data_IF_767211784250
#
_entry.id   IF_767211784250
#
_cell.length_a   1.000
_cell.length_b   1.000
_cell.length_c   1.000
_cell.angle_alpha   90.00
_cell.angle_beta   90.00
_cell.angle_gamma   90.00
#
_symmetry.space_group_name_H-M   'P 1'
#
loop_
_entity.id
_entity.type
_entity.pdbx_description
1 polymer ?
#
# COMPACT_ATOMS: atom_id res chain seq x y z
N UNK A 1 32.55 -33.40 45.91
CA UNK A 1 32.23 -32.05 46.20
C UNK A 1 31.01 -31.42 45.21
N UNK A 2 29.86 -31.84 45.94
CA UNK A 2 28.66 -31.05 44.62
C UNK A 2 28.31 -29.73 45.36
N UNK A 3 28.71 -29.21 44.48
CA UNK A 3 28.62 -27.48 44.52
C UNK A 3 26.88 -26.68 44.12
N UNK A 4 26.57 -26.65 45.65
CA UNK A 4 24.84 -26.58 45.32
C UNK A 4 24.89 -25.38 44.93
N UNK A 5 24.60 -25.13 43.61
CA UNK A 5 24.06 -23.76 42.97
C UNK A 5 23.04 -23.19 43.71
N UNK A 6 23.03 -22.70 45.22
CA UNK A 6 21.86 -22.45 45.80
C UNK A 6 21.57 -20.92 44.77
N UNK A 7 20.77 -20.33 44.26
CA UNK A 7 19.87 -19.17 43.22
C UNK A 7 19.96 -18.26 44.70
N UNK A 8 20.92 -17.35 43.65
CA UNK A 8 20.86 -16.24 44.79
C UNK A 8 19.85 -15.25 44.36
N UNK A 9 18.85 -15.18 45.61
CA UNK A 9 17.66 -14.30 45.86
C UNK A 9 17.95 -13.11 45.40
N UNK A 10 16.85 -12.11 44.46
CA UNK A 10 17.30 -10.84 44.18
C UNK A 10 17.16 -9.67 45.20
N UNK A 11 18.53 -9.21 45.33
CA UNK A 11 17.76 -8.20 46.54
C UNK A 11 18.37 -7.05 46.38
N UNK A 12 18.06 -6.42 45.75
CA UNK A 12 17.80 -5.27 45.06
C UNK A 12 16.18 -4.91 44.65
N UNK A 13 15.78 -3.32 45.46
CA UNK A 13 14.45 -2.85 44.63
C UNK A 13 14.32 -1.53 43.73
N UNK A 14 14.17 -1.46 42.84
CA UNK A 14 13.86 -0.53 42.46
C UNK A 14 12.62 0.26 42.07
N UNK A 15 12.02 1.56 42.15
CA UNK A 15 11.01 2.44 42.30
C UNK A 15 11.00 3.35 41.01
N UNK A 16 10.00 2.83 40.09
CA UNK A 16 9.55 4.39 39.02
C UNK A 16 8.24 4.22 38.79
N UNK A 17 7.59 5.76 38.66
CA UNK A 17 6.82 6.32 38.63
C UNK A 17 6.23 6.54 37.13
N UNK A 18 5.17 6.33 36.75
CA UNK A 18 4.40 6.33 35.31
C UNK A 18 3.07 7.31 35.12
N UNK A 19 3.29 7.97 34.31
CA UNK A 19 2.39 9.01 34.06
C UNK A 19 0.79 8.40 33.54
N UNK A 20 -0.29 9.21 33.37
CA UNK A 20 -1.65 8.26 32.88
C UNK A 20 -1.37 7.54 31.60
N UNK A 21 -0.76 8.13 30.14
CA UNK A 21 -0.14 7.76 29.55
C UNK A 21 0.62 6.56 29.41
N UNK A 22 1.60 6.47 30.07
CA UNK A 22 2.80 5.56 29.85
C UNK A 22 1.67 4.10 30.79
N UNK A 23 0.91 4.53 31.68
CA UNK A 23 0.01 3.53 32.64
C UNK A 23 -0.44 2.91 32.01
N UNK A 24 -1.54 3.39 30.99
CA UNK A 24 -2.13 3.01 30.01
C UNK A 24 -1.29 1.95 28.72
N UNK A 25 -0.24 2.14 28.26
CA UNK A 25 0.60 1.40 27.68
C UNK A 25 0.88 0.16 28.07
N UNK A 26 1.67 0.63 29.75
CA UNK A 26 2.05 -0.67 30.38
C UNK A 26 1.21 -1.74 30.64
N UNK A 27 -0.07 -1.27 30.86
CA UNK A 27 -1.44 -2.35 31.23
C UNK A 27 -1.83 -3.02 30.29
N UNK A 28 -1.64 -2.26 28.83
CA UNK A 28 -1.17 -2.95 27.50
C UNK A 28 -0.55 -4.25 27.18
N UNK A 29 0.68 -3.77 27.30
CA UNK A 29 1.64 -4.70 26.81
C UNK A 29 1.65 -5.80 28.09
N UNK A 30 1.44 -5.70 29.44
CA UNK A 30 1.24 -6.66 30.53
C UNK A 30 0.22 -7.58 30.10
N UNK A 31 -0.76 -7.11 29.71
CA UNK A 31 -2.06 -8.19 29.32
C UNK A 31 -1.58 -9.12 27.58
N UNK A 32 -1.19 -8.35 26.66
CA UNK A 32 -0.56 -8.88 25.66
C UNK A 32 0.84 -9.98 25.81
N UNK A 33 1.55 -9.58 26.81
CA UNK A 33 2.75 -10.33 27.41
C UNK A 33 2.25 -11.79 27.89
N UNK A 34 1.09 -12.07 28.85
CA UNK A 34 0.30 -12.83 29.59
C UNK A 34 0.67 -13.06 31.30
N UNK A 35 1.12 -11.93 31.73
CA UNK A 35 1.86 -11.89 33.02
C UNK A 35 1.23 -10.48 34.04
N UNK A 36 0.12 -10.43 33.50
CA UNK A 36 -1.26 -9.64 34.44
C UNK A 36 -0.90 -9.71 35.95
N UNK A 37 -0.36 -11.09 36.17
CA UNK A 37 -0.52 -11.62 37.87
C UNK A 37 1.34 -10.90 38.49
N UNK A 38 1.86 -10.84 37.31
CA UNK A 38 3.56 -10.11 38.09
C UNK A 38 4.08 -9.11 37.68
N UNK A 39 3.82 -7.82 37.58
CA UNK A 39 4.21 -6.66 36.89
C UNK A 39 6.05 -7.19 36.92
N UNK A 40 6.36 -7.21 38.33
CA UNK A 40 8.11 -7.09 38.43
C UNK A 40 8.88 -7.82 37.38
N UNK A 41 7.89 -8.92 37.81
CA UNK A 41 8.73 -10.00 36.44
C UNK A 41 8.57 -9.81 34.74
N UNK A 42 7.37 -8.83 34.64
CA UNK A 42 7.23 -8.51 33.39
C UNK A 42 8.27 -7.57 32.86
N UNK A 43 8.39 -6.60 34.13
CA UNK A 43 9.45 -5.57 33.57
C UNK A 43 10.85 -6.05 33.80
N UNK A 44 11.15 -6.84 34.42
CA UNK A 44 12.76 -7.52 34.41
C UNK A 44 12.43 -8.08 33.10
N UNK A 45 12.07 -8.81 32.84
CA UNK A 45 11.97 -9.63 31.44
C UNK A 45 11.70 -8.74 30.07
N UNK A 46 11.40 -7.42 30.55
CA UNK A 46 11.48 -6.79 29.64
C UNK A 46 12.62 -5.37 29.09
N UNK A 47 13.26 -5.26 30.30
CA UNK A 47 14.59 -4.54 30.90
C UNK A 47 15.84 -5.44 30.38
N UNK A 48 15.81 -6.81 30.41
CA UNK A 48 16.91 -7.81 30.47
C UNK A 48 16.66 -8.93 29.66
N UNK A 49 15.86 -9.46 29.40
CA UNK A 49 15.29 -10.62 28.14
C UNK A 49 14.98 -10.33 27.52
N UNK A 50 14.91 -9.55 26.61
CA UNK A 50 14.15 -9.38 25.00
C UNK A 50 15.08 -8.38 24.53
N UNK A 51 16.04 -8.69 23.47
CA UNK A 51 16.76 -8.20 22.50
C UNK A 51 15.89 -6.64 22.23
N UNK A 52 16.32 -5.45 22.85
CA UNK A 52 16.57 -4.05 22.37
C UNK A 52 16.34 -3.90 21.28
N UNK A 53 15.71 -4.07 20.20
CA UNK A 53 15.68 -3.88 18.54
C UNK A 53 14.95 -2.46 18.48
N UNK A 54 15.40 -1.20 18.76
CA UNK A 54 15.12 0.03 18.21
C UNK A 54 15.22 -0.50 16.64
N UNK A 55 13.97 -0.74 15.85
CA UNK A 55 13.68 -0.61 14.82
C UNK A 55 13.23 0.79 14.20
N UNK A 56 14.44 1.52 13.80
CA UNK A 56 14.47 2.64 13.03
C UNK A 56 13.68 1.72 12.01
N UNK A 57 12.59 2.34 11.94
CA UNK A 57 11.57 1.81 10.10
C UNK A 57 11.90 3.04 9.62
N UNK A 58 12.79 3.16 8.44
CA UNK A 58 12.69 4.13 7.61
C UNK A 58 11.46 4.21 6.69
N UNK A 59 10.41 5.52 6.82
CA UNK A 59 8.97 5.52 6.09
C UNK A 59 9.66 5.38 5.29
N UNK A 60 10.65 5.47 4.19
CA UNK A 60 11.01 5.54 2.87
C UNK A 60 10.92 4.29 2.18
N UNK A 61 11.59 3.28 3.14
CA UNK A 61 11.61 2.45 2.52
C UNK A 61 10.34 1.46 2.72
N UNK A 62 9.77 1.56 3.32
CA UNK A 62 8.08 1.39 3.59
C UNK A 62 7.06 1.38 2.67
N UNK A 63 6.83 2.82 2.28
CA UNK A 63 6.62 3.97 1.37
C UNK A 63 6.74 2.87 -0.51
N UNK A 64 8.56 2.90 -0.59
CA UNK A 64 9.01 2.12 -2.05
C UNK A 64 8.39 0.82 -2.17
N UNK A 65 8.36 -0.43 -0.85
CA UNK A 65 8.10 -1.68 -1.25
C UNK A 65 6.35 -1.28 -1.72
N UNK A 66 5.91 -0.75 -0.64
CA UNK A 66 4.21 -0.48 -1.37
C UNK A 66 4.19 -0.01 -2.60
N UNK A 67 5.05 0.98 -3.38
CA UNK A 67 4.87 1.41 -4.81
C UNK A 67 4.93 0.38 -5.74
N UNK A 68 6.32 -0.53 -5.14
CA UNK A 68 6.68 -1.56 -6.22
C UNK A 68 5.38 -2.61 -6.26
N UNK A 69 4.73 -2.80 -4.74
CA UNK A 69 3.95 -4.46 -4.83
C UNK A 69 2.80 -3.34 -5.49
N UNK A 70 2.23 -1.92 -5.60
CA UNK A 70 0.83 -1.39 -6.51
C UNK A 70 1.58 -1.18 -8.05
N UNK A 71 2.36 -1.46 -8.06
CA UNK A 71 3.27 -1.61 -9.69
C UNK A 71 3.31 -3.09 -10.12
N UNK A 72 3.46 -4.16 -9.42
CA UNK A 72 3.52 -5.36 -9.66
C UNK A 72 1.91 -5.99 -9.91
N UNK A 73 0.82 -5.16 -8.95
CA UNK A 73 -0.58 -5.23 -9.40
C UNK A 73 -1.03 -4.64 -10.72
N UNK A 74 -0.54 -3.57 -11.10
CA UNK A 74 -0.59 -3.03 -12.08
C UNK A 74 -0.50 -3.91 -13.45
N UNK A 75 0.55 -4.61 -13.40
CA UNK A 75 1.31 -5.30 -14.23
C UNK A 75 0.52 -6.55 -14.60
N UNK A 76 -0.23 -6.82 -13.49
CA UNK A 76 -0.97 -8.54 -13.30
C UNK A 76 -2.37 -7.78 -13.96
N UNK A 77 -2.79 -6.74 -14.08
CA UNK A 77 -3.95 -6.48 -13.93
C UNK A 77 -4.39 -6.27 -16.00
N UNK A 78 -3.02 -5.80 -16.31
CA UNK A 78 -2.87 -5.80 -18.03
C UNK A 78 -2.28 -7.28 -18.32
N UNK A 79 -1.66 -7.98 -17.81
CA UNK A 79 -1.97 -9.53 -18.13
C UNK A 79 -3.27 -9.97 -18.23
N UNK A 80 -4.06 -10.10 -16.81
CA UNK A 80 -5.31 -10.25 -16.87
C UNK A 80 -6.44 -9.92 -18.14
N UNK A 81 -5.98 -8.41 -17.96
CA UNK A 81 -7.01 -8.11 -19.06
C UNK A 81 -6.74 -9.02 -20.84
N UNK A 82 -5.20 -8.96 -21.35
CA UNK A 82 -4.78 -9.75 -22.48
C UNK A 82 -5.31 -10.91 -22.43
N UNK A 83 -5.07 -12.12 -21.50
CA UNK A 83 -5.54 -13.09 -21.09
C UNK A 83 -7.32 -13.44 -21.54
N UNK A 84 -7.83 -11.97 -21.49
CA UNK A 84 -9.30 -12.32 -21.74
C UNK A 84 -9.44 -12.03 -23.18
N UNK A 85 -8.95 -10.88 -23.54
CA UNK A 85 -9.18 -10.66 -24.93
C UNK A 85 -8.56 -11.74 -26.04
N UNK A 86 -7.91 -12.23 -25.48
CA UNK A 86 -7.10 -13.54 -26.24
C UNK A 86 -8.35 -14.49 -26.19
N UNK A 87 -8.85 -14.91 -24.95
CA UNK A 87 -10.03 -15.70 -24.78
C UNK A 87 -11.41 -15.28 -25.35
N UNK A 88 -11.95 -14.19 -25.62
CA UNK A 88 -12.98 -13.92 -26.33
C UNK A 88 -12.61 -14.06 -27.21
N UNK A 89 -11.34 -13.51 -28.30
CA UNK A 89 -10.75 -13.97 -29.91
C UNK A 89 -11.18 -15.12 -29.83
N UNK A 90 -10.48 -15.95 -29.12
CA UNK A 90 -10.32 -17.54 -29.87
C UNK A 90 -11.97 -18.10 -29.38
N UNK A 91 -12.58 -17.41 -28.56
CA UNK A 91 -13.78 -18.46 -27.95
C UNK A 91 -14.93 -17.59 -28.93
N UNK A 92 -14.71 -16.85 -29.24
CA UNK A 92 -16.01 -16.06 -29.61
C UNK A 92 -15.89 -15.00 -31.02
N UNK A 93 -14.90 -15.34 -32.16
CA UNK A 93 -14.72 -15.30 -33.63
C UNK A 93 -14.97 -15.97 -34.61
N UNK A 94 -16.38 -16.08 -34.98
CA UNK A 94 -16.65 -17.00 -36.54
C UNK A 94 -15.58 -16.07 -37.42
N UNK A 95 -15.74 -16.57 -38.57
CA UNK A 95 -14.72 -15.40 -39.33
C UNK A 95 -16.16 -14.42 -40.17
N UNK A 96 -17.07 -14.57 -39.96
CA UNK A 96 -17.92 -13.38 -39.68
C UNK A 96 -17.98 -12.12 -38.85
N UNK A 97 -17.12 -12.54 -37.41
CA UNK A 97 -17.16 -11.65 -36.59
C UNK A 97 -16.45 -10.25 -36.38
N UNK A 98 -15.13 -11.09 -36.95
CA UNK A 98 -14.24 -10.16 -37.05
C UNK A 98 -14.08 -8.77 -38.02
N UNK A 99 -14.60 -9.16 -39.39
CA UNK A 99 -14.99 -7.44 -40.05
C UNK A 99 -15.78 -6.94 -39.49
N UNK A 100 -17.11 -7.15 -39.26
CA UNK A 100 -18.05 -6.95 -38.30
C UNK A 100 -17.58 -5.57 -37.19
N UNK A 101 -16.82 -5.77 -36.23
CA UNK A 101 -15.83 -5.71 -35.60
C UNK A 101 -14.95 -4.55 -35.70
N UNK A 102 -14.07 -5.01 -37.01
CA UNK A 102 -13.13 -3.61 -37.25
C UNK A 102 -14.19 -2.60 -38.14
N UNK A 103 -15.39 -2.95 -38.74
CA UNK A 103 -15.81 -1.99 -39.41
C UNK A 103 -17.02 -0.85 -38.02
N UNK A 104 -17.56 -1.50 -37.07
CA UNK A 104 -17.36 -0.94 -36.03
C UNK A 104 -16.47 -0.03 -35.29
N UNK A 105 -15.23 -0.57 -35.34
CA UNK A 105 -14.46 0.23 -34.56
C UNK A 105 -13.86 1.44 -35.75
N UNK A 106 -13.72 1.00 -37.20
CA UNK A 106 -13.64 2.23 -38.02
C UNK A 106 -14.46 3.24 -38.35
N UNK A 107 -15.62 2.90 -37.73
CA UNK A 107 -17.04 4.01 -37.47
C UNK A 107 -16.61 4.86 -35.97
N UNK A 108 -16.27 4.58 -35.16
CA UNK A 108 -15.89 5.23 -33.69
C UNK A 108 -15.14 6.09 -34.08
N UNK A 109 -13.41 5.91 -34.87
CA UNK A 109 -12.56 6.49 -35.16
C UNK A 109 -12.41 7.43 -36.06
N UNK A 110 -13.89 7.35 -37.42
CA UNK A 110 -14.24 8.51 -37.82
C UNK A 110 -15.04 9.63 -37.03
N UNK A 111 -16.04 9.03 -36.04
CA UNK A 111 -16.78 9.78 -34.96
C UNK A 111 -15.63 10.85 -34.23
N UNK A 112 -14.76 10.00 -33.99
CA UNK A 112 -14.17 10.51 -33.04
C UNK A 112 -12.86 11.81 -33.75
N UNK A 113 -12.74 11.32 -35.08
CA UNK A 113 -11.90 12.57 -36.10
C UNK A 113 -12.51 13.28 -36.14
N UNK A 114 -14.07 13.26 -36.28
CA UNK A 114 -14.65 14.40 -36.71
C UNK A 114 -15.02 15.38 -35.63
N UNK A 115 -15.29 14.68 -33.94
CA UNK A 115 -14.98 15.86 -33.20
C UNK A 115 -13.76 16.10 -32.69
N UNK A 116 -12.55 15.78 -32.94
CA UNK A 116 -11.49 16.26 -32.79
C UNK A 116 -11.36 17.60 -33.48
N UNK A 117 -11.87 17.29 -34.96
CA UNK A 117 -11.24 18.55 -35.95
C UNK A 117 -12.58 20.05 -35.28
N UNK A 118 -13.66 19.40 -34.62
CA UNK A 118 -14.48 20.38 -34.45
C UNK A 118 -14.04 21.36 -32.99
N UNK A 119 -13.35 20.51 -32.20
CA UNK A 119 -12.40 20.70 -31.52
C UNK A 119 -11.25 22.16 -31.91
N UNK A 120 -10.42 21.45 -32.70
CA UNK A 120 -9.23 22.23 -33.17
C UNK A 120 -9.85 23.68 -33.44
N UNK A 121 -10.98 23.62 -34.83
CA UNK A 121 -11.92 24.69 -35.15
C UNK A 121 -11.78 25.72 -34.01
N UNK A 122 -12.76 24.77 -33.33
CA UNK A 122 -13.28 26.21 -31.97
C UNK A 122 -11.76 26.55 -31.20
N UNK A 123 -11.05 25.76 -31.15
CA UNK A 123 -10.04 26.30 -30.89
C UNK A 123 -8.85 27.59 -31.16
N UNK A 124 -9.34 27.46 -32.51
CA UNK A 124 -8.74 28.59 -33.32
C UNK A 124 -9.44 29.58 -33.42
N UNK A 125 -11.11 29.53 -33.16
CA UNK A 125 -11.90 30.94 -33.20
C UNK A 125 -11.89 31.61 -32.02
N UNK A 126 -11.62 31.12 -30.81
CA UNK A 126 -11.19 31.32 -29.61
C UNK A 126 -10.13 31.98 -29.62
N UNK A 127 -8.92 31.52 -30.14
CA UNK A 127 -7.58 32.24 -30.31
C UNK A 127 -7.75 33.67 -30.64
N UNK A 128 -8.80 33.42 -31.82
CA UNK A 128 -8.74 34.81 -32.46
C UNK A 128 -9.23 35.78 -32.16
N UNK A 129 -10.49 35.20 -31.15
CA UNK A 129 -11.38 36.25 -30.38
C UNK A 129 -10.48 37.13 -29.51
N UNK A 130 -9.78 36.31 -28.47
CA UNK A 130 -8.73 36.93 -27.37
C UNK A 130 -7.65 37.88 -28.14
N UNK A 131 -7.02 37.20 -29.14
CA UNK A 131 -6.00 38.48 -29.90
C UNK A 131 -6.80 39.37 -30.43
N UNK A 132 -7.89 39.27 -30.44
CA UNK A 132 -8.53 40.77 -30.88
C UNK A 132 -8.75 41.69 -29.86
N UNK A 133 -8.89 41.31 -28.52
CA UNK A 133 -9.39 41.66 -28.02
C UNK A 133 -8.15 42.18 -26.86
N UNK A 134 -6.86 41.84 -27.42
CA UNK A 134 -6.04 42.40 -26.54
C UNK A 134 -5.33 43.46 -27.52
N UNK A 135 -5.24 43.95 -28.45
CA UNK A 135 -5.38 45.16 -29.34
C UNK A 135 -6.05 46.44 -28.97
#
# INVERSE_FOLDING_TARGET
MEEQHKERKASYKYSFRLDEQQNIRFCRMLAEAGLEHNRSRFIVKRIFAEEFRVVRIDPTLGRYVTRLNQFYEQIQRVGNNYNQIVRAVNTHFSHTAIPRQVLLLERRTRELKALSEQVIALSRELYELWSRECE
#
